data_IF_088455425661
#
_entry.id   IF_088455425661
#
_cell.length_a   1.000
_cell.length_b   1.000
_cell.length_c   1.000
_cell.angle_alpha   90.00
_cell.angle_beta   90.00
_cell.angle_gamma   90.00
#
_symmetry.space_group_name_H-M   'P 1'
#
loop_
_entity.id
_entity.type
_entity.pdbx_description
1 polymer ?
#
# COMPACT_ATOMS: atom_id res chain seq x y z
N UNK A 1 -66.62 34.42 -27.44
CA UNK A 1 -65.35 34.46 -28.71
C UNK A 1 -63.89 34.30 -27.67
N UNK A 2 -62.95 33.58 -28.63
CA UNK A 2 -61.85 32.72 -27.97
C UNK A 2 -60.84 34.11 -27.46
N UNK A 3 -60.50 34.52 -26.27
CA UNK A 3 -59.16 34.84 -26.11
C UNK A 3 -57.52 33.86 -25.16
N UNK A 4 -57.09 33.56 -25.75
CA UNK A 4 -56.18 32.30 -25.69
C UNK A 4 -54.95 32.49 -24.39
N UNK A 5 -54.79 32.45 -23.08
CA UNK A 5 -53.75 31.90 -22.24
C UNK A 5 -52.51 32.39 -22.44
N UNK A 6 -51.86 32.89 -21.95
CA UNK A 6 -50.35 32.18 -22.05
C UNK A 6 -50.09 32.38 -20.21
N UNK A 7 -49.97 31.32 -20.23
CA UNK A 7 -49.49 30.72 -18.52
C UNK A 7 -48.16 30.37 -18.63
N UNK A 8 -47.43 31.07 -18.61
CA UNK A 8 -45.60 31.78 -18.27
C UNK A 8 -44.83 30.84 -17.32
N UNK A 9 -44.58 29.26 -17.47
CA UNK A 9 -44.14 28.69 -16.92
C UNK A 9 -42.40 28.48 -17.25
N UNK A 10 -41.96 29.53 -16.92
CA UNK A 10 -40.19 29.67 -17.07
C UNK A 10 -39.85 28.50 -16.14
N UNK A 11 -39.66 27.11 -17.11
CA UNK A 11 -39.16 25.81 -16.61
C UNK A 11 -37.95 26.71 -16.43
N UNK A 12 -37.33 27.37 -15.52
CA UNK A 12 -35.36 26.99 -15.01
C UNK A 12 -34.90 25.69 -15.05
N UNK A 13 -34.42 25.66 -16.29
CA UNK A 13 -33.46 24.52 -16.70
C UNK A 13 -32.16 24.60 -15.55
N UNK A 14 -32.38 23.71 -14.08
CA UNK A 14 -31.24 23.19 -13.44
C UNK A 14 -30.69 22.37 -14.54
N UNK A 15 -29.61 23.01 -15.96
CA UNK A 15 -28.42 22.49 -15.92
C UNK A 15 -27.76 22.25 -15.24
N UNK A 16 -27.33 21.40 -13.90
CA UNK A 16 -26.59 21.01 -13.27
C UNK A 16 -25.15 20.92 -14.41
N UNK A 17 -24.57 22.13 -13.82
CA UNK A 17 -22.84 22.30 -14.05
C UNK A 17 -22.11 21.02 -12.90
N UNK A 18 -22.64 19.21 -13.51
CA UNK A 18 -22.21 18.49 -12.82
C UNK A 18 -20.83 18.05 -13.94
N UNK A 19 -19.74 19.70 -14.33
CA UNK A 19 -18.66 19.48 -14.84
C UNK A 19 -17.37 19.08 -14.15
N UNK A 20 -16.98 17.68 -13.95
CA UNK A 20 -15.72 17.66 -13.37
C UNK A 20 -15.22 17.92 -12.08
N UNK A 21 -15.78 17.29 -10.94
CA UNK A 21 -14.50 16.39 -10.52
C UNK A 21 -14.20 15.47 -11.36
N UNK A 22 -12.75 15.58 -11.65
CA UNK A 22 -11.77 14.43 -12.24
C UNK A 22 -11.57 13.99 -10.59
N UNK A 23 -12.00 12.88 -10.34
CA UNK A 23 -11.27 11.81 -9.48
C UNK A 23 -10.21 11.34 -10.64
N UNK A 24 -9.13 11.82 -10.25
CA UNK A 24 -8.20 10.88 -11.26
C UNK A 24 -7.43 10.02 -9.95
N UNK A 25 -8.76 9.03 -9.54
CA UNK A 25 -8.17 8.03 -9.33
C UNK A 25 -7.97 7.08 -10.07
N UNK A 26 -6.59 6.71 -9.94
CA UNK A 26 -5.79 5.79 -10.97
C UNK A 26 -6.19 4.86 -11.16
N UNK A 27 -7.15 4.13 -12.03
CA UNK A 27 -7.63 3.22 -12.34
C UNK A 27 -6.74 2.24 -11.61
N UNK A 28 -7.08 1.04 -10.90
CA UNK A 28 -6.66 -0.17 -10.66
C UNK A 28 -6.18 -0.75 -11.83
N UNK A 29 -4.94 -0.99 -12.10
CA UNK A 29 -4.53 -1.86 -12.92
C UNK A 29 -4.63 -3.26 -13.10
N UNK A 30 -5.11 -4.07 -13.41
CA UNK A 30 -4.81 -5.56 -13.38
C UNK A 30 -4.16 -6.10 -14.77
N UNK A 31 -3.64 -7.13 -14.27
CA UNK A 31 -2.67 -8.56 -15.35
C UNK A 31 -2.99 -9.58 -15.16
N UNK A 32 -2.44 -10.39 -15.90
CA UNK A 32 -3.06 -12.05 -15.86
C UNK A 32 -1.74 -12.86 -14.98
N UNK A 33 -1.12 -12.29 -14.83
CA UNK A 33 -0.10 -13.04 -13.83
C UNK A 33 0.43 -11.94 -13.12
N UNK A 34 0.99 -12.67 -11.71
CA UNK A 34 1.52 -12.05 -10.14
C UNK A 34 2.68 -11.37 -10.78
N UNK A 35 3.67 -12.15 -11.35
CA UNK A 35 5.18 -11.90 -12.36
C UNK A 35 4.70 -10.37 -12.78
N UNK A 36 4.02 -10.03 -13.92
CA UNK A 36 3.73 -9.35 -14.30
C UNK A 36 2.63 -7.55 -13.47
N UNK A 37 2.19 -7.90 -12.78
CA UNK A 37 1.89 -6.99 -11.38
C UNK A 37 3.01 -6.86 -10.78
N UNK A 38 4.06 -7.30 -10.60
CA UNK A 38 5.19 -7.30 -9.71
C UNK A 38 5.93 -6.52 -10.30
N UNK A 39 6.37 -6.72 -11.51
CA UNK A 39 7.38 -5.64 -12.53
C UNK A 39 6.31 -4.55 -12.83
N UNK A 40 5.31 -4.52 -12.57
CA UNK A 40 4.25 -3.20 -12.80
C UNK A 40 4.69 -2.65 -11.40
N UNK A 41 4.31 -2.96 -10.14
CA UNK A 41 4.69 -2.24 -9.02
C UNK A 41 6.16 -2.16 -8.56
N UNK A 42 7.02 -2.70 -9.22
CA UNK A 42 8.64 -2.09 -9.13
C UNK A 42 8.77 -0.84 -10.05
N UNK A 43 8.00 -0.60 -10.98
CA UNK A 43 8.17 0.57 -12.40
C UNK A 43 7.06 2.03 -11.09
N UNK A 44 5.94 1.71 -10.69
CA UNK A 44 5.40 2.55 -9.48
C UNK A 44 6.23 2.80 -8.73
N UNK A 45 6.74 2.30 -8.30
CA UNK A 45 7.74 2.46 -6.71
C UNK A 45 8.69 3.18 -7.15
N UNK A 46 9.18 2.88 -8.09
CA UNK A 46 10.50 3.15 -8.43
C UNK A 46 11.81 2.59 -8.20
N UNK A 47 11.38 1.41 -7.99
CA UNK A 47 12.56 0.35 -7.61
C UNK A 47 13.31 -0.72 -8.09
N UNK A 48 13.78 -1.16 -7.73
CA UNK A 48 14.35 -2.22 -8.57
C UNK A 48 14.14 -3.74 -8.47
N UNK A 49 14.43 -5.02 -9.18
CA UNK A 49 13.77 -6.45 -8.65
C UNK A 49 14.71 -6.61 -7.12
N UNK A 50 16.03 -6.20 -7.40
CA UNK A 50 16.55 -6.42 -5.80
C UNK A 50 16.08 -5.73 -4.78
N UNK A 51 15.75 -4.79 -4.95
CA UNK A 51 15.31 -4.53 -3.79
C UNK A 51 13.89 -4.84 -3.09
N UNK A 52 12.94 -5.80 -3.80
CA UNK A 52 12.24 -6.66 -3.02
C UNK A 52 12.93 -7.54 -1.97
N UNK A 53 12.70 -7.65 -1.05
CA UNK A 53 13.35 -8.40 0.02
C UNK A 53 12.64 -9.08 0.82
N UNK A 54 11.10 -9.25 0.35
CA UNK A 54 10.24 -10.34 0.94
C UNK A 54 8.95 -10.49 -0.12
N UNK A 55 8.12 -11.56 0.13
CA UNK A 55 7.56 -11.60 0.04
C UNK A 55 6.72 -12.29 1.00
N UNK A 56 5.53 -12.65 1.52
CA UNK A 56 4.55 -12.65 2.59
C UNK A 56 3.35 -13.18 1.95
N UNK A 57 2.74 -14.55 2.70
CA UNK A 57 1.21 -14.69 2.10
C UNK A 57 0.89 -14.61 4.08
N UNK A 58 -0.26 -14.33 4.25
CA UNK A 58 -0.58 -14.05 5.12
C UNK A 58 -2.67 -14.05 5.34
N UNK A 59 -3.38 -14.94 5.92
CA UNK A 59 -4.81 -15.08 5.74
C UNK A 59 -5.25 -14.77 4.40
N UNK A 60 -4.54 -15.39 3.53
CA UNK A 60 -5.19 -15.57 1.94
C UNK A 60 -4.70 -14.29 1.31
N UNK A 61 -3.90 -13.02 1.92
CA UNK A 61 -3.50 -12.26 0.67
C UNK A 61 -1.71 -12.28 0.66
N UNK A 62 -1.16 -11.44 -0.57
CA UNK A 62 0.19 -11.73 -0.76
C UNK A 62 0.45 -10.08 -0.47
N UNK A 63 1.67 -10.05 -0.01
CA UNK A 63 1.98 -8.76 0.75
C UNK A 63 3.71 -8.76 -0.14
N UNK A 64 3.91 -7.78 -0.67
CA UNK A 64 5.61 -7.55 -1.12
C UNK A 64 6.30 -6.74 -0.31
N UNK A 65 7.11 -6.75 0.29
CA UNK A 65 8.61 -5.77 1.25
C UNK A 65 9.12 -5.30 0.30
N UNK A 66 9.58 -3.90 0.11
CA UNK A 66 11.00 -3.58 -0.64
C UNK A 66 11.55 -2.57 -0.23
N UNK A 67 12.69 -2.68 0.20
CA UNK A 67 13.73 -1.40 0.55
C UNK A 67 13.19 -0.09 -0.75
N UNK A 68 13.80 1.13 -0.15
CA UNK A 68 13.89 2.39 -0.99
C UNK A 68 14.40 3.12 -0.41
N UNK A 69 15.15 3.94 -1.06
CA UNK A 69 15.96 5.13 -0.58
C UNK A 69 14.97 6.46 -0.33
N UNK A 70 14.36 7.00 0.81
CA UNK A 70 13.80 7.89 1.08
C UNK A 70 14.24 9.26 1.15
N UNK A 71 14.16 10.66 1.22
CA UNK A 71 14.33 11.38 1.76
C UNK A 71 14.54 11.43 3.32
N UNK A 72 16.10 11.52 3.82
CA UNK A 72 16.71 11.05 4.89
C UNK A 72 17.17 10.43 5.06
N UNK A 73 17.17 8.86 4.57
CA UNK A 73 17.46 7.54 4.68
C UNK A 73 16.96 6.08 4.06
N UNK A 74 17.32 5.52 4.25
CA UNK A 74 16.58 4.05 4.01
C UNK A 74 15.11 3.81 4.64
N UNK A 75 14.34 3.56 3.76
CA UNK A 75 12.98 3.15 4.15
C UNK A 75 12.29 1.52 3.80
N UNK A 76 11.34 1.35 4.26
CA UNK A 76 10.82 0.09 3.68
C UNK A 76 9.47 0.29 3.03
N UNK A 77 9.08 0.15 2.02
CA UNK A 77 7.21 -0.29 1.58
C UNK A 77 6.89 -1.46 1.54
N UNK A 78 5.83 -1.28 1.39
CA UNK A 78 4.54 -2.87 1.50
C UNK A 78 3.44 -2.37 0.67
N UNK A 79 3.42 -3.22 0.22
CA UNK A 79 2.37 -3.43 -0.83
C UNK A 79 1.99 -4.61 -1.00
N UNK A 80 0.35 -5.05 -1.29
CA UNK A 80 -0.13 -6.20 -1.30
C UNK A 80 -0.97 -6.32 -3.07
N UNK A 81 -0.65 -7.77 -3.06
CA UNK A 81 -1.38 -7.89 -4.62
C UNK A 81 -2.63 -8.65 -4.66
N UNK A 82 -3.60 -7.76 -5.08
CA UNK A 82 -5.08 -7.84 -5.41
C UNK A 82 -5.41 -9.16 -6.16
N UNK A 83 -6.18 -9.59 -5.56
CA UNK A 83 -6.95 -10.85 -6.63
C UNK A 83 -8.33 -11.17 -7.09
N UNK A 84 -8.45 -10.75 -8.60
CA UNK A 84 -9.99 -11.23 -8.58
C UNK A 84 -9.94 -11.29 -9.97
N UNK A 85 -11.21 -12.73 -10.39
CA UNK A 85 -11.28 -13.80 -11.19
C UNK A 85 -10.23 -13.68 -12.09
N UNK A 86 -8.71 -14.44 -11.36
CA UNK A 86 -7.70 -14.67 -12.49
C UNK A 86 -6.78 -13.58 -12.28
N UNK A 87 -7.24 -12.34 -12.37
CA UNK A 87 -6.59 -11.35 -12.54
C UNK A 87 -5.81 -10.82 -11.48
N UNK A 88 -4.39 -10.21 -11.40
CA UNK A 88 -4.12 -9.31 -10.49
C UNK A 88 -3.40 -8.33 -10.61
N UNK A 89 -4.06 -7.15 -9.46
CA UNK A 89 -3.38 -5.94 -9.70
C UNK A 89 -2.10 -5.33 -7.96
N UNK A 90 -1.78 -4.62 -8.34
CA UNK A 90 -0.83 -3.81 -7.38
C UNK A 90 -1.73 -2.78 -6.81
N UNK A 91 -1.48 -3.11 -5.13
CA UNK A 91 -2.25 -2.33 -4.06
C UNK A 91 -1.37 -2.17 -3.19
N UNK A 92 -1.02 -0.55 -3.54
CA UNK A 92 -0.20 0.17 -2.19
C UNK A 92 -1.14 0.93 -1.58
N UNK A 93 -1.27 0.92 -0.44
CA UNK A 93 -1.86 2.32 0.15
C UNK A 93 -1.25 3.30 0.41
N UNK A 94 -0.22 3.69 -0.06
CA UNK A 94 1.16 4.50 -0.24
C UNK A 94 1.64 5.01 1.64
N UNK A 95 2.18 4.15 1.82
CA UNK A 95 3.07 4.06 3.04
C UNK A 95 4.49 3.03 3.29
N UNK A 96 5.08 4.29 2.79
CA UNK A 96 6.47 3.86 3.28
C UNK A 96 6.99 4.40 4.52
N UNK A 97 8.18 3.94 5.30
CA UNK A 97 8.46 4.00 6.57
C UNK A 97 9.97 4.00 6.31
N UNK A 98 10.45 5.30 7.20
CA UNK A 98 12.06 5.50 7.41
C UNK A 98 12.18 4.62 8.29
N UNK A 99 13.22 3.07 7.91
CA UNK A 99 13.28 2.70 9.17
C UNK A 99 15.14 3.17 9.29
N UNK A 100 16.23 3.26 9.02
CA UNK A 100 16.85 4.21 9.25
C UNK A 100 17.01 5.76 8.22
N UNK A 101 18.00 6.29 9.86
CA UNK A 101 18.18 7.59 8.82
C UNK A 101 19.94 8.29 9.25
N UNK A 102 19.79 8.39 7.99
CA UNK A 102 20.98 8.79 7.81
C UNK A 102 22.15 10.05 8.81
N UNK A 103 21.05 11.18 9.32
CA UNK A 103 21.25 12.34 10.09
C UNK A 103 21.75 12.12 12.21
N UNK A 104 20.83 10.85 11.92
CA UNK A 104 21.15 10.64 13.18
C UNK A 104 21.83 8.82 13.71
N UNK A 105 22.63 8.80 14.74
CA UNK A 105 23.27 7.37 14.34
C UNK A 105 22.20 6.62 15.09
N UNK A 106 21.31 7.28 16.24
CA UNK A 106 20.30 5.85 16.89
C UNK A 106 19.12 6.39 16.11
N UNK A 107 19.05 5.64 15.50
CA UNK A 107 16.90 5.53 14.81
C UNK A 107 16.44 4.48 15.49
N UNK A 108 15.07 4.28 16.02
CA UNK A 108 13.86 3.69 16.32
C UNK A 108 14.25 2.39 16.08
N UNK A 109 14.41 1.57 16.23
CA UNK A 109 14.62 -0.08 15.86
C UNK A 109 13.13 -0.64 15.09
N UNK A 110 12.01 -0.47 15.98
CA UNK A 110 10.90 -1.05 15.77
C UNK A 110 9.70 -0.25 15.02
N UNK A 111 9.06 -0.40 14.11
CA UNK A 111 8.31 0.70 13.53
C UNK A 111 6.98 -0.45 13.07
N UNK A 112 5.71 0.17 13.33
CA UNK A 112 4.60 -0.36 13.41
C UNK A 112 3.42 0.74 12.42
N UNK A 113 2.55 0.10 11.76
CA UNK A 113 1.14 1.15 11.10
C UNK A 113 0.69 -0.41 10.79
N UNK A 114 -1.11 -0.01 10.70
CA UNK A 114 -2.20 -0.52 10.39
C UNK A 114 -1.87 -0.81 8.81
N UNK A 115 -2.79 -1.34 7.70
CA UNK A 115 -3.10 -1.32 6.64
C UNK A 115 -4.28 -2.27 6.39
N UNK A 116 -4.59 -2.01 5.26
CA UNK A 116 -6.02 -2.47 5.04
C UNK A 116 -6.03 -2.85 3.47
N UNK A 117 -6.04 -4.44 2.64
CA UNK A 117 -5.53 -4.50 1.54
C UNK A 117 -7.17 -4.24 0.59
N UNK A 118 -7.41 -4.61 -0.66
CA UNK A 118 -8.03 -4.19 -1.17
C UNK A 118 -9.29 -5.20 -1.11
N UNK A 119 -9.32 -6.24 -0.53
CA UNK A 119 -10.13 -6.91 -0.18
C UNK A 119 -10.71 -6.66 1.19
N UNK A 120 -10.39 -5.27 1.95
CA UNK A 120 -10.84 -5.32 3.21
C UNK A 120 -10.39 -5.78 4.08
N UNK A 121 -9.27 -6.55 4.05
CA UNK A 121 -8.75 -6.93 5.49
C UNK A 121 -7.58 -6.22 5.80
N UNK A 122 -7.64 -6.41 7.04
CA UNK A 122 -6.51 -5.58 7.64
C UNK A 122 -5.29 -5.94 8.27
N UNK A 123 -4.11 -5.29 8.55
CA UNK A 123 -3.36 -6.44 9.23
C UNK A 123 -2.58 -4.78 9.69
N UNK A 124 -1.35 -5.52 10.88
CA UNK A 124 -0.68 -4.57 11.37
C UNK A 124 1.07 -4.79 10.51
N UNK A 125 1.74 -4.07 9.86
CA UNK A 125 2.74 -4.42 9.80
C UNK A 125 3.92 -4.47 10.98
N UNK A 126 4.69 -4.38 11.59
CA UNK A 126 6.34 -4.78 12.07
C UNK A 126 7.11 -4.72 10.90
N UNK A 127 8.23 -3.59 11.02
CA UNK A 127 9.41 -3.37 10.46
C UNK A 127 10.42 -2.74 10.98
N UNK A 128 12.07 -3.00 10.65
CA UNK A 128 13.36 -2.18 11.58
C UNK A 128 14.25 -2.72 11.31
N UNK A 129 15.41 -2.13 11.72
CA UNK A 129 16.91 -2.65 11.50
C UNK A 129 17.17 -3.36 12.03
N UNK A 130 18.22 -4.33 12.54
CA UNK A 130 18.75 -5.22 13.53
C UNK A 130 19.82 -5.42 13.07
N UNK A 131 21.29 -5.53 14.36
CA UNK A 131 22.08 -6.29 13.75
C UNK A 131 22.53 -7.58 14.18
N UNK A 132 21.45 -8.06 15.36
CA UNK A 132 21.29 -9.46 16.00
C UNK A 132 21.26 -9.88 14.89
N UNK A 133 21.66 -11.63 14.61
CA UNK A 133 20.90 -12.39 13.72
C UNK A 133 19.40 -13.24 14.09
N UNK A 134 19.07 -12.78 15.26
CA UNK A 134 17.79 -13.38 15.71
C UNK A 134 16.64 -12.28 16.31
N UNK A 135 16.25 -11.51 15.49
CA UNK A 135 16.08 -9.98 16.23
C UNK A 135 14.60 -10.88 16.97
N UNK A 136 14.02 -10.59 18.02
CA UNK A 136 12.60 -10.41 18.01
C UNK A 136 11.28 -9.06 18.59
N UNK A 137 10.21 -9.28 17.82
CA UNK A 137 9.46 -8.17 17.52
C UNK A 137 8.00 -7.94 18.57
N UNK A 138 8.13 -7.19 19.17
CA UNK A 138 6.91 -7.13 20.16
C UNK A 138 5.50 -6.96 19.45
N UNK A 139 4.65 -7.51 19.62
CA UNK A 139 3.24 -7.40 19.00
C UNK A 139 2.54 -7.43 19.61
N UNK A 140 1.19 -6.78 19.70
CA UNK A 140 0.20 -6.85 20.31
C UNK A 140 -0.34 -8.14 21.11
N UNK A 141 -0.22 -9.43 20.84
CA UNK A 141 -0.14 -10.86 20.79
C UNK A 141 0.70 -11.12 21.61
N UNK A 142 2.23 -11.35 21.66
CA UNK A 142 3.06 -11.46 22.38
C UNK A 142 4.00 -11.07 21.04
N UNK A 143 5.61 -11.87 21.33
CA UNK A 143 7.01 -11.73 20.81
C UNK A 143 6.99 -12.60 19.74
N UNK A 144 7.64 -12.72 18.54
CA UNK A 144 7.36 -13.12 17.58
C UNK A 144 9.01 -13.05 17.16
N UNK A 145 9.23 -14.13 16.36
CA UNK A 145 10.56 -14.16 15.28
C UNK A 145 10.24 -13.43 13.80
N UNK A 146 10.97 -12.65 13.72
CA UNK A 146 10.28 -11.50 12.34
C UNK A 146 11.22 -12.82 11.25
N UNK A 147 10.70 -12.78 9.67
CA UNK A 147 11.93 -12.70 8.52
C UNK A 147 12.34 -11.47 8.48
N UNK A 148 13.81 -12.03 8.01
CA UNK A 148 15.00 -10.91 8.22
C UNK A 148 15.63 -11.03 7.27
N UNK A 149 16.02 -9.91 5.88
CA UNK A 149 16.83 -9.86 5.24
C UNK A 149 18.09 -9.35 5.90
N UNK A 150 19.12 -10.88 5.67
CA UNK A 150 20.41 -10.83 6.25
C UNK A 150 21.52 -9.92 5.85
N UNK A 151 21.21 -9.44 4.05
CA UNK A 151 22.03 -8.74 3.77
C UNK A 151 21.94 -6.92 3.63
N UNK A 152 20.87 -6.74 4.64
CA UNK A 152 20.20 -4.66 5.21
C UNK A 152 19.86 -5.09 6.52
N UNK A 153 19.85 -6.28 7.80
CA UNK A 153 19.32 -6.46 8.50
C UNK A 153 17.46 -5.95 8.57
N UNK A 154 17.04 -5.37 7.41
CA UNK A 154 15.69 -5.18 7.91
C UNK A 154 14.63 -6.43 8.10
N UNK A 155 14.21 -6.51 8.96
CA UNK A 155 13.49 -7.47 9.25
C UNK A 155 12.29 -6.92 8.89
N UNK A 156 10.95 -7.71 8.78
CA UNK A 156 9.59 -7.66 8.86
C UNK A 156 8.29 -8.20 9.37
N UNK A 157 7.47 -8.45 9.86
CA UNK A 157 6.14 -9.19 10.20
C UNK A 157 5.03 -8.60 9.92
N UNK A 158 3.90 -9.20 9.20
CA UNK A 158 2.68 -9.03 8.82
C UNK A 158 1.74 -9.95 10.05
N UNK A 159 0.72 -9.16 11.07
CA UNK A 159 -0.09 -9.59 11.72
C UNK A 159 -1.35 -9.45 11.30
N UNK A 160 -2.26 -10.07 10.81
CA UNK A 160 -3.74 -10.21 10.59
C UNK A 160 -4.22 -9.15 11.78
N UNK A 161 -5.28 -7.96 11.95
CA UNK A 161 -6.11 -7.90 12.73
C UNK A 161 -7.41 -8.01 12.93
N UNK A 162 -8.23 -8.50 12.39
CA UNK A 162 -9.54 -8.97 11.98
C UNK A 162 -9.68 -10.04 11.04
#
# INVERSE_FOLDING_TARGET
>A
MKVILPFAIALLALTGCSALASDESTETKWFETKEETIDYGIKEEKIKKEDIIGKVSENGETFIIYKKQLEGGLGVGVSSISENEGQYAWYDPDQDVLVKNDEVKQYSSQISWGTETQSGKTFTIYTGVSEAEAPVVKTKTGEVSPTIDNKTGIYFYIQPTK
#
